data_IF_719795472499
#
_entry.id   IF_719795472499
#
_cell.length_a   1.000
_cell.length_b   1.000
_cell.length_c   1.000
_cell.angle_alpha   90.00
_cell.angle_beta   90.00
_cell.angle_gamma   90.00
#
_symmetry.space_group_name_H-M   'P 1'
#
loop_
_entity.id
_entity.type
_entity.pdbx_description
1 polymer ?
#
# COMPACT_ATOMS: atom_id res chain seq x y z
N UNK A 1 -19.69 -3.88 -12.45
CA UNK A 1 -19.67 -3.29 -11.26
C UNK A 1 -18.16 -3.97 -10.89
N UNK A 2 -17.06 -3.45 -10.60
CA UNK A 2 -15.59 -3.91 -10.49
C UNK A 2 -15.86 -4.02 -8.57
N UNK A 3 -15.75 -5.30 -8.57
CA UNK A 3 -15.56 -6.06 -7.41
C UNK A 3 -14.22 -6.42 -5.98
N UNK A 4 -13.56 -5.47 -6.27
CA UNK A 4 -12.25 -4.97 -5.28
C UNK A 4 -11.74 -3.87 -5.54
N UNK A 5 -11.07 -3.61 -4.58
CA UNK A 5 -9.96 -2.27 -4.74
C UNK A 5 -8.85 -2.50 -4.15
N UNK A 6 -7.49 -2.19 -4.80
CA UNK A 6 -6.48 -2.47 -4.99
C UNK A 6 -5.38 -1.31 -4.86
N UNK A 7 -4.45 -0.97 -3.81
CA UNK A 7 -3.22 -0.20 -4.11
C UNK A 7 -2.10 -1.35 -4.70
N UNK A 8 -1.40 -0.24 -5.17
CA UNK A 8 -0.25 -1.07 -5.58
C UNK A 8 1.19 -0.41 -4.76
N UNK A 9 1.85 -1.35 -4.46
CA UNK A 9 3.11 -0.96 -3.80
C UNK A 9 4.27 -1.76 -4.50
N UNK A 10 5.06 -0.68 -4.65
CA UNK A 10 6.97 -0.70 -5.15
C UNK A 10 8.00 -0.86 -4.19
N UNK A 11 8.08 -1.76 -3.43
CA UNK A 11 9.61 -1.46 -2.21
C UNK A 11 11.09 -0.99 -3.67
N UNK A 12 11.57 -0.91 -3.46
CA UNK A 12 13.22 -0.83 -3.97
C UNK A 12 14.00 0.57 -3.43
N UNK A 13 15.36 0.12 -4.21
CA UNK A 13 16.29 0.98 -3.81
C UNK A 13 15.86 2.16 -4.30
N UNK A 14 15.89 2.79 -5.69
CA UNK A 14 15.53 4.11 -5.94
C UNK A 14 16.86 5.07 -6.23
N UNK A 15 17.95 4.30 -6.18
CA UNK A 15 18.91 5.14 -6.76
C UNK A 15 19.75 5.34 -7.84
N UNK A 16 18.94 6.29 -8.66
CA UNK A 16 17.75 6.74 -8.83
C UNK A 16 16.65 6.35 -9.19
N UNK A 17 15.48 6.95 -8.70
CA UNK A 17 14.37 6.43 -9.57
C UNK A 17 14.31 6.99 -11.37
N UNK A 18 13.70 6.00 -11.96
CA UNK A 18 13.58 5.84 -13.70
C UNK A 18 12.28 6.08 -14.22
N UNK A 19 12.09 6.26 -15.38
CA UNK A 19 11.11 6.04 -16.04
C UNK A 19 10.32 4.47 -16.24
N UNK A 20 11.10 3.73 -15.92
CA UNK A 20 11.12 2.10 -15.59
C UNK A 20 10.00 1.94 -14.66
N UNK A 21 10.19 2.48 -13.46
CA UNK A 21 9.85 1.85 -11.91
C UNK A 21 7.95 3.24 -12.16
N UNK A 22 8.27 4.10 -13.07
CA UNK A 22 6.89 4.59 -12.90
C UNK A 22 6.09 3.73 -13.82
N UNK A 23 6.70 3.43 -15.68
CA UNK A 23 5.96 2.65 -16.28
C UNK A 23 5.44 1.74 -15.95
N UNK A 24 6.35 0.99 -15.02
CA UNK A 24 5.33 -0.41 -14.66
C UNK A 24 4.38 0.08 -13.15
N UNK A 25 4.00 1.00 -12.94
CA UNK A 25 2.65 1.30 -12.31
C UNK A 25 1.56 1.32 -13.35
N UNK A 26 1.79 2.36 -14.34
CA UNK A 26 0.85 2.37 -15.73
C UNK A 26 0.60 0.92 -16.48
N UNK A 27 1.03 0.63 -15.94
CA UNK A 27 1.16 -0.67 -17.11
C UNK A 27 -0.04 -1.71 -15.85
N UNK A 28 0.55 -1.79 -14.79
CA UNK A 28 -0.11 -2.63 -13.87
C UNK A 28 -1.79 -2.23 -13.90
N UNK A 29 -1.61 -0.79 -13.95
CA UNK A 29 -2.97 -0.51 -13.21
C UNK A 29 -3.78 -0.67 -14.60
N UNK A 30 -3.09 -0.47 -15.66
CA UNK A 30 -4.46 -0.69 -17.06
C UNK A 30 -4.51 -2.23 -17.28
N UNK A 31 -3.99 -2.87 -16.96
CA UNK A 31 -3.95 -4.45 -16.99
C UNK A 31 -4.97 -5.09 -15.53
N UNK A 32 -4.60 -4.03 -14.70
CA UNK A 32 -5.82 -4.70 -13.43
C UNK A 32 -7.17 -4.14 -13.29
N UNK A 33 -7.27 -2.76 -13.84
CA UNK A 33 -8.64 -2.42 -14.11
C UNK A 33 -9.19 -2.49 -15.62
N UNK A 34 -8.44 -2.85 -16.92
CA UNK A 34 -8.98 -3.58 -17.62
C UNK A 34 -9.60 -5.06 -17.60
N UNK A 35 -9.16 -5.91 -16.10
CA UNK A 35 -9.69 -7.17 -16.10
C UNK A 35 -11.13 -6.77 -15.74
N UNK A 36 -11.62 -6.19 -15.47
CA UNK A 36 -12.63 -5.95 -14.79
C UNK A 36 -13.04 -6.25 -13.38
N UNK A 37 -12.40 -6.83 -12.92
CA UNK A 37 -12.45 -7.77 -11.74
C UNK A 37 -12.44 -6.70 -10.20
N UNK A 38 -11.49 -5.60 -10.43
CA UNK A 38 -10.55 -4.68 -9.53
C UNK A 38 -10.73 -3.56 -10.23
N UNK A 39 -10.30 -2.97 -8.94
CA UNK A 39 -9.50 -1.11 -9.75
C UNK A 39 -8.70 -0.54 -8.71
N UNK A 40 -7.13 -0.07 -9.26
CA UNK A 40 -6.44 0.24 -8.60
C UNK A 40 -6.77 1.76 -8.50
N UNK A 41 -6.73 2.01 -6.90
CA UNK A 41 -7.34 3.18 -6.46
C UNK A 41 -6.12 3.79 -5.47
N UNK A 42 -4.96 3.72 -6.12
CA UNK A 42 -3.59 4.19 -5.56
C UNK A 42 -2.43 3.32 -5.84
N UNK A 43 -1.35 4.34 -5.84
CA UNK A 43 0.36 3.50 -6.07
C UNK A 43 1.09 3.94 -4.59
N UNK A 44 1.98 3.30 -4.35
CA UNK A 44 3.02 3.44 -3.16
C UNK A 44 4.54 3.37 -3.87
N UNK A 45 5.21 3.80 -3.95
CA UNK A 45 7.02 3.82 -3.66
C UNK A 45 7.45 4.35 -2.34
N UNK A 46 7.73 3.02 -2.10
CA UNK A 46 8.77 2.99 -0.55
C UNK A 46 9.93 2.48 -1.00
N UNK A 47 10.92 3.65 -0.78
CA UNK A 47 12.32 3.75 -0.88
C UNK A 47 12.65 2.71 0.03
N UNK A 48 13.70 1.89 -0.04
CA UNK A 48 14.29 1.25 1.15
C UNK A 48 15.14 1.62 2.34
N UNK A 49 15.31 1.28 3.42
CA UNK A 49 16.14 2.10 4.08
C UNK A 49 17.51 1.95 3.68
N UNK A 50 18.56 2.94 4.26
CA UNK A 50 19.97 3.01 3.61
C UNK A 50 20.77 2.12 4.44
N UNK A 51 20.30 1.24 5.68
CA UNK A 51 20.71 0.28 6.36
C UNK A 51 20.71 -1.04 5.75
N UNK A 52 19.87 -1.19 4.61
CA UNK A 52 20.31 -2.05 3.15
C UNK A 52 21.56 -2.26 2.73
N UNK A 53 22.53 -1.61 2.98
CA UNK A 53 23.67 -1.63 2.29
C UNK A 53 24.11 -2.37 1.36
N UNK A 54 23.46 -1.91 0.32
CA UNK A 54 23.29 -1.87 -1.25
C UNK A 54 24.95 -1.07 -1.56
N UNK A 55 25.78 -2.20 -2.56
CA UNK A 55 26.61 -0.93 -2.98
C UNK A 55 26.45 0.02 -3.79
N UNK A 56 27.05 1.46 -3.37
CA UNK A 56 26.31 2.84 -3.70
C UNK A 56 25.57 3.64 -3.97
N UNK A 57 24.87 2.69 -3.12
CA UNK A 57 23.31 3.01 -2.44
C UNK A 57 23.41 4.46 -1.64
N UNK A 58 22.74 5.82 -2.44
CA UNK A 58 22.14 7.03 -1.93
C UNK A 58 21.31 6.86 -1.04
N UNK A 59 21.60 8.33 -0.30
CA UNK A 59 20.94 8.11 1.13
C UNK A 59 19.38 8.72 1.40
N UNK A 60 18.42 7.72 1.94
CA UNK A 60 17.29 8.20 1.66
C UNK A 60 16.61 9.40 1.48
N UNK A 61 17.09 10.36 1.99
CA UNK A 61 16.87 11.38 2.02
C UNK A 61 16.92 12.18 0.58
N UNK A 62 17.77 11.83 -0.09
CA UNK A 62 17.93 12.27 -1.11
C UNK A 62 16.83 11.32 -2.43
N UNK A 63 16.92 9.88 -2.24
CA UNK A 63 15.93 9.03 -2.95
C UNK A 63 14.44 9.59 -2.59
N UNK A 64 14.14 10.19 -1.59
CA UNK A 64 12.59 10.92 -1.38
C UNK A 64 12.64 11.91 -2.06
N UNK A 65 13.72 13.25 -1.89
CA UNK A 65 13.50 13.89 -2.92
C UNK A 65 13.39 13.90 -4.28
N UNK A 66 13.91 13.44 -4.91
CA UNK A 66 14.03 12.78 -6.49
C UNK A 66 12.56 12.00 -6.67
N UNK A 67 12.02 10.89 -5.73
CA UNK A 67 10.80 10.32 -5.95
C UNK A 67 9.67 11.51 -6.06
N UNK A 68 9.50 12.29 -4.82
CA UNK A 68 8.39 13.81 -4.29
C UNK A 68 8.79 14.64 -6.10
N UNK A 69 9.79 14.56 -6.84
CA UNK A 69 9.93 15.18 -8.29
C UNK A 69 9.37 14.23 -9.23
N UNK A 70 9.91 12.89 -9.33
CA UNK A 70 9.59 12.23 -10.31
C UNK A 70 7.67 12.15 -10.38
N UNK A 71 7.35 12.03 -8.85
CA UNK A 71 6.10 11.98 -9.16
C UNK A 71 5.25 13.41 -8.89
N UNK A 72 5.60 14.51 -9.24
CA UNK A 72 5.08 15.77 -9.21
C UNK A 72 4.13 15.79 -9.97
N UNK A 73 3.92 15.06 -11.32
CA UNK A 73 2.56 15.20 -12.34
C UNK A 73 1.63 14.30 -12.07
N UNK A 74 2.26 13.17 -10.93
CA UNK A 74 1.14 11.46 -10.55
C UNK A 74 -0.21 12.10 -9.88
N UNK A 75 -0.98 12.11 -10.01
CA UNK A 75 -2.00 12.24 -8.96
C UNK A 75 -2.46 11.10 -7.84
N UNK A 76 -2.52 9.81 -8.63
CA UNK A 76 -2.28 8.51 -7.92
C UNK A 76 -1.43 7.70 -7.24
N UNK A 77 -0.38 8.08 -7.37
CA UNK A 77 1.36 7.49 -7.00
C UNK A 77 1.66 8.08 -5.93
N UNK A 78 2.49 8.26 -4.78
CA UNK A 78 2.65 8.89 -3.44
C UNK A 78 3.67 8.01 -3.16
N UNK A 79 4.84 8.55 -2.47
CA UNK A 79 5.88 8.01 -1.64
C UNK A 79 5.96 8.11 -0.15
N UNK A 80 5.81 6.37 0.60
CA UNK A 80 5.99 5.94 1.71
C UNK A 80 7.64 6.48 2.13
N UNK A 81 7.78 6.74 3.08
CA UNK A 81 8.88 7.30 3.88
C UNK A 81 8.95 6.83 5.07
N UNK A 82 7.51 5.47 5.59
CA UNK A 82 8.11 4.60 6.63
C UNK A 82 8.95 3.53 6.97
N UNK A 83 9.40 2.76 5.70
CA UNK A 83 11.04 1.79 5.67
C UNK A 83 11.92 2.70 6.25
N UNK A 84 12.16 3.99 5.47
CA UNK A 84 13.07 4.84 5.94
C UNK A 84 13.00 5.50 7.07
N UNK A 85 12.05 5.81 7.72
CA UNK A 85 12.08 6.27 9.33
C UNK A 85 12.57 5.30 10.07
N UNK A 86 12.59 3.91 9.69
CA UNK A 86 12.68 2.93 10.62
C UNK A 86 14.13 2.91 11.35
N UNK A 87 14.80 2.05 12.40
CA UNK A 87 16.16 2.26 13.35
C UNK A 87 16.61 0.99 12.22
N UNK A 88 16.22 0.54 11.09
CA UNK A 88 17.06 -0.45 9.90
C UNK A 88 16.41 -1.00 8.99
N UNK A 89 17.06 -1.60 8.62
CA UNK A 89 16.43 -2.25 7.37
C UNK A 89 15.61 -3.30 7.60
N UNK A 90 13.91 -3.15 6.72
CA UNK A 90 12.81 -4.38 7.22
C UNK A 90 12.70 -4.46 5.88
N UNK A 91 12.00 -5.92 5.75
CA UNK A 91 11.77 -7.18 5.24
C UNK A 91 10.59 -6.18 4.03
N UNK A 92 10.71 -7.25 3.19
CA UNK A 92 9.30 -6.47 2.24
C UNK A 92 8.12 -6.35 2.77
N UNK A 93 7.88 -7.78 3.50
CA UNK A 93 6.48 -8.45 4.24
C UNK A 93 6.16 -7.59 5.44
N UNK A 94 6.65 -7.14 5.77
CA UNK A 94 6.52 -5.98 7.11
C UNK A 94 6.21 -4.60 6.70
N UNK A 95 7.02 -4.38 5.47
CA UNK A 95 6.67 -2.48 4.90
C UNK A 95 5.22 -3.11 4.14
N UNK A 96 4.84 -4.07 3.40
CA UNK A 96 3.28 -4.27 3.13
C UNK A 96 2.46 -4.57 4.51
N UNK A 97 2.71 -5.04 4.95
CA UNK A 97 1.63 -5.44 6.56
C UNK A 97 1.14 -4.35 6.92
N UNK A 98 2.69 -3.31 7.39
CA UNK A 98 2.46 -1.94 7.86
C UNK A 98 1.10 -0.78 6.75
N UNK A 99 1.50 -1.48 5.72
CA UNK A 99 0.40 -0.43 4.53
C UNK A 99 -0.91 -1.18 4.82
N UNK A 100 -1.21 -2.02 4.50
CA UNK A 100 -2.28 -3.03 4.68
C UNK A 100 -3.30 -1.94 5.87
N UNK A 101 -2.29 -2.79 7.36
CA UNK A 101 -3.06 -2.75 8.44
C UNK A 101 -3.53 -1.02 8.83
N UNK A 102 -2.62 0.26 7.86
CA UNK A 102 -2.70 1.33 8.12
C UNK A 102 -4.25 1.97 7.28
N UNK A 103 -4.58 1.01 5.99
CA UNK A 103 -5.97 1.00 5.56
C UNK A 103 -6.83 0.81 6.25
N UNK A 104 -6.30 -0.71 6.96
CA UNK A 104 -7.54 -1.08 7.38
C UNK A 104 -8.11 -0.50 8.76
N UNK A 105 -7.31 0.34 9.25
CA UNK A 105 -7.45 1.14 10.53
C UNK A 105 -7.85 2.94 10.18
N UNK A 106 -7.83 3.01 9.13
CA UNK A 106 -7.92 4.53 8.78
C UNK A 106 -9.13 4.95 9.49
N UNK A 107 -10.30 4.37 9.26
CA UNK A 107 -11.63 4.89 10.25
C UNK A 107 -10.71 5.63 11.75
N UNK A 108 -10.26 4.73 12.66
CA UNK A 108 -9.13 5.31 13.57
C UNK A 108 -8.26 6.15 13.90
N UNK A 109 -7.60 6.36 12.43
CA UNK A 109 -6.66 7.76 12.92
C UNK A 109 -6.84 8.85 12.31
N UNK A 110 -8.38 8.89 12.32
CA UNK A 110 -8.99 10.23 11.55
C UNK A 110 -9.10 11.05 12.76
N UNK A 111 -9.45 10.63 14.00
CA UNK A 111 -8.86 11.29 15.14
C UNK A 111 -8.20 11.69 15.82
N UNK A 112 -6.85 11.51 15.34
CA UNK A 112 -6.07 11.39 16.54
C UNK A 112 -4.44 11.81 15.59
N UNK A 113 -4.44 13.34 15.45
CA UNK A 113 -2.89 13.56 14.64
C UNK A 113 -2.54 13.63 13.68
N UNK A 114 -2.24 14.66 13.18
CA UNK A 114 -1.61 15.43 11.93
C UNK A 114 0.02 14.57 11.62
N UNK A 115 0.35 13.87 10.11
CA UNK A 115 1.30 13.79 9.61
C UNK A 115 1.98 12.42 9.42
N UNK A 116 1.49 11.58 9.57
CA UNK A 116 1.79 10.02 9.13
C UNK A 116 1.19 9.58 7.84
N UNK A 117 0.85 9.60 7.04
CA UNK A 117 -0.05 9.06 5.90
C UNK A 117 0.05 9.86 4.76
N UNK A 118 1.14 10.70 4.71
CA UNK A 118 0.86 11.83 3.39
C UNK A 118 1.50 10.49 1.90
N UNK A 119 1.51 9.38 2.41
CA UNK A 119 1.26 8.42 1.18
C UNK A 119 0.29 7.86 0.72
N UNK A 120 -0.79 8.10 1.85
CA UNK A 120 -2.25 7.31 1.68
C UNK A 120 -3.39 7.79 0.65
N UNK A 121 -3.60 6.70 -0.38
CA UNK A 121 -4.50 7.57 -1.65
C UNK A 121 -5.87 8.78 -1.78
N UNK A 122 -5.49 9.60 -1.96
CA UNK A 122 -7.05 10.76 -2.02
C UNK A 122 -8.22 10.19 -2.15
N UNK A 123 -8.42 9.33 -2.72
CA UNK A 123 -9.23 8.17 -3.43
C UNK A 123 -9.87 7.44 -1.97
N UNK A 124 -8.79 6.40 -1.06
CA UNK A 124 -9.60 6.07 -0.13
C UNK A 124 -9.44 7.09 1.16
N UNK A 125 -9.48 8.34 0.79
CA UNK A 125 -10.29 9.55 1.93
C UNK A 125 -11.32 9.98 1.95
N UNK A 126 -11.90 9.68 0.61
CA UNK A 126 -13.56 10.46 0.13
C UNK A 126 -14.13 8.74 0.03
N UNK A 127 -13.68 7.57 0.14
CA UNK A 127 -14.53 6.87 -0.41
C UNK A 127 -15.64 6.45 0.95
N UNK A 128 -14.37 6.90 2.25
CA UNK A 128 -15.45 6.76 3.59
C UNK A 128 -16.37 7.66 3.95
N UNK A 129 -16.26 8.69 3.43
CA UNK A 129 -17.52 9.74 3.89
C UNK A 129 -18.80 9.54 2.88
N UNK A 130 -18.77 9.24 1.97
CA UNK A 130 -19.75 8.42 0.69
C UNK A 130 -20.28 7.41 1.24
N UNK A 131 -19.89 6.44 2.24
CA UNK A 131 -20.35 5.35 2.76
C UNK A 131 -21.75 5.80 3.62
N UNK A 132 -21.75 7.20 4.34
CA UNK A 132 -22.26 7.92 5.32
C UNK A 132 -23.65 8.60 4.96
N UNK A 133 -23.96 8.81 3.68
CA UNK A 133 -25.41 9.25 3.58
C UNK A 133 -26.85 8.66 2.32
N UNK A 134 -25.74 7.03 2.00
CA UNK A 134 -27.01 6.35 1.21
C UNK A 134 -27.86 4.87 1.95
N UNK A 135 -27.31 5.16 3.37
CA UNK A 135 -27.88 3.48 4.05
C UNK A 135 -29.13 3.69 5.21
N UNK A 136 -30.40 3.54 4.73
CA UNK A 136 -31.11 4.12 5.26
C UNK A 136 -31.58 2.73 6.67
N UNK A 137 -30.97 1.80 6.69
CA UNK A 137 -30.66 1.13 7.74
C UNK A 137 -30.30 0.95 9.00
N UNK A 138 -29.27 2.59 9.43
CA UNK A 138 -28.86 2.17 10.62
C UNK A 138 -29.51 3.19 11.68
N UNK A 139 -30.46 2.69 12.28
CA UNK A 139 -31.47 2.92 13.76
C UNK A 139 -31.53 1.78 14.54
N UNK A 140 -30.52 0.98 14.05
CA UNK A 140 -30.53 -0.42 15.28
C UNK A 140 -29.06 0.07 16.07
N UNK A 141 -28.25 1.02 16.29
CA UNK A 141 -27.14 1.41 17.06
C UNK A 141 -26.87 2.01 18.59
N UNK A 142 -28.46 2.15 18.93
CA UNK A 142 -28.66 2.71 20.32
C UNK A 142 -29.07 1.56 21.40
N UNK A 143 -28.58 0.45 20.70
CA UNK A 143 -28.49 -0.71 22.00
C UNK A 143 -27.86 -1.54 22.25
N UNK A 144 -26.52 -0.81 23.31
CA UNK A 144 -25.59 -1.20 23.43
C UNK A 144 -25.09 -3.15 24.20
N UNK A 145 -25.46 -3.71 22.75
CA UNK A 145 -24.79 -5.27 22.79
C UNK A 145 -23.92 -5.55 21.94
N UNK A 146 -22.54 -6.27 22.49
CA UNK A 146 -21.57 -6.08 21.88
C UNK A 146 -21.56 -7.20 20.59
N UNK A 147 -21.10 -7.11 19.84
CA UNK A 147 -21.13 -7.66 18.70
C UNK A 147 -20.32 -9.58 17.99
N UNK A 148 -21.55 -10.09 18.37
CA UNK A 148 -20.91 -11.40 18.37
C UNK A 148 -20.06 -12.13 17.48
N UNK A 149 -19.12 -12.81 18.34
CA UNK A 149 -17.97 -13.26 17.93
C UNK A 149 -17.81 -13.84 16.13
N UNK A 150 -19.15 -14.23 16.25
CA UNK A 150 -19.58 -15.10 14.87
C UNK A 150 -19.16 -14.46 13.68
N UNK A 151 -19.32 -13.08 13.37
CA UNK A 151 -19.25 -12.35 12.18
C UNK A 151 -18.52 -12.05 11.17
N UNK A 152 -17.33 -13.33 11.18
CA UNK A 152 -16.29 -13.50 10.47
C UNK A 152 -16.69 -13.89 9.12
N UNK A 153 -17.82 -14.36 8.60
CA UNK A 153 -18.25 -14.12 7.82
C UNK A 153 -18.88 -13.33 6.64
N UNK A 154 -19.16 -12.34 6.78
CA UNK A 154 -19.67 -11.16 6.28
C UNK A 154 -18.91 -10.82 5.59
N UNK A 155 -19.45 -11.39 4.25
CA UNK A 155 -18.65 -10.43 2.68
C UNK A 155 -19.05 -9.15 2.51
N UNK A 156 -19.35 -8.28 3.63
CA UNK A 156 -20.31 -6.86 3.50
C UNK A 156 -19.82 -5.28 3.41
N UNK A 157 -17.96 -6.00 3.65
CA UNK A 157 -17.49 -4.19 3.38
C UNK A 157 -16.20 -4.53 2.80
N UNK A 158 -16.09 -4.52 1.02
CA UNK A 158 -15.37 -4.62 0.74
C UNK A 158 -13.73 -3.90 0.74
N UNK A 159 -12.99 -4.32 1.74
CA UNK A 159 -11.51 -3.81 2.22
C UNK A 159 -10.97 -3.20 1.08
N UNK A 160 -9.83 -2.54 0.98
CA UNK A 160 -8.56 -2.09 0.03
C UNK A 160 -7.82 -3.18 0.11
N UNK A 161 -7.05 -4.06 -0.67
CA UNK A 161 -5.89 -4.87 -0.66
C UNK A 161 -4.46 -4.07 -1.08
N UNK A 162 -3.87 -4.14 0.04
CA UNK A 162 -2.04 -3.84 -1.02
C UNK A 162 -1.28 -4.95 -1.44
N UNK A 163 -0.93 -4.69 -2.89
CA UNK A 163 -0.48 -5.69 -3.46
C UNK A 163 1.06 -5.36 -3.71
N UNK A 164 2.18 -6.28 -3.69
CA UNK A 164 3.30 -6.26 -4.09
C UNK A 164 2.98 -5.67 -5.59
N UNK A 165 3.95 -5.06 -6.39
CA UNK A 165 4.15 -4.82 -7.63
C UNK A 165 5.54 -4.53 -7.77
N UNK A 166 6.21 -5.67 -9.04
CA UNK A 166 7.57 -5.82 -9.05
C UNK A 166 7.69 -6.26 -10.48
N UNK A 167 9.17 -5.96 -10.96
CA UNK A 167 9.42 -6.82 -12.09
C UNK A 167 9.92 -8.26 -11.77
N UNK A 168 9.93 -8.69 -13.08
CA UNK A 168 10.38 -9.95 -12.95
C UNK A 168 11.87 -10.45 -12.17
N UNK A 169 13.02 -9.80 -12.63
CA UNK A 169 13.66 -9.87 -11.57
C UNK A 169 13.71 -10.03 -10.10
N UNK A 170 13.07 -9.01 -9.25
CA UNK A 170 12.66 -9.40 -8.02
C UNK A 170 11.43 -10.55 -8.21
N UNK A 171 11.24 -11.28 -8.94
CA UNK A 171 10.15 -12.58 -8.64
C UNK A 171 11.20 -13.53 -8.16
N UNK A 172 11.66 -13.32 -9.76
CA UNK A 172 13.34 -14.62 -10.19
C UNK A 172 14.06 -14.73 -8.21
N UNK A 173 13.77 -13.58 -7.71
CA UNK A 173 14.96 -13.63 -6.28
C UNK A 173 14.15 -14.34 -5.58
N UNK A 174 13.05 -14.60 -5.03
CA UNK A 174 12.11 -15.49 -4.34
C UNK A 174 12.52 -16.87 -4.35
N UNK A 175 13.22 -17.43 -5.41
CA UNK A 175 13.77 -18.47 -5.45
C UNK A 175 15.44 -18.65 -4.89
N UNK A 176 15.90 -17.43 -5.03
CA UNK A 176 17.54 -17.44 -4.03
C UNK A 176 17.68 -17.83 -3.36
N UNK A 177 17.91 -19.01 -2.55
CA UNK A 177 18.86 -19.36 -1.39
C UNK A 177 19.04 -18.44 -0.04
N UNK A 178 18.40 -18.38 0.91
CA UNK A 178 18.92 -17.83 1.86
C UNK A 178 18.56 -16.11 1.53
N UNK A 179 18.18 -15.80 0.58
CA UNK A 179 17.46 -13.95 0.64
C UNK A 179 15.95 -14.00 0.85
N UNK A 180 15.37 -14.63 0.63
CA UNK A 180 14.34 -14.86 1.44
C UNK A 180 14.06 -15.09 2.55
N UNK A 181 12.91 -14.82 3.73
CA UNK A 181 12.37 -15.99 4.27
C UNK A 181 11.38 -17.17 4.16
N UNK A 182 11.26 -18.10 4.78
CA UNK A 182 10.06 -18.68 3.95
C UNK A 182 8.68 -18.61 4.22
N UNK A 183 8.49 -17.74 5.67
CA UNK A 183 7.29 -17.22 5.71
C UNK A 183 6.85 -15.89 4.86
N UNK A 184 7.76 -15.15 3.96
CA UNK A 184 7.48 -14.14 3.65
C UNK A 184 7.50 -14.83 1.81
N UNK A 185 7.69 -15.85 1.53
CA UNK A 185 7.43 -16.39 -0.23
C UNK A 185 6.10 -17.12 -0.31
N UNK A 186 5.98 -18.02 0.96
CA UNK A 186 5.17 -18.82 1.01
C UNK A 186 3.86 -18.87 1.35
N UNK A 187 2.68 -19.32 0.81
CA UNK A 187 1.03 -19.36 1.01
C UNK A 187 0.96 -19.80 2.56
N UNK A 188 -0.14 -18.70 3.10
CA UNK A 188 -0.46 -19.36 4.27
C UNK A 188 -2.01 -19.20 3.81
#
# INVERSE_FOLDING_TARGET
MTQGKVVLMVCGSFSPPTYMHLRMFEIARDHINSSGMETVVGGIMSPVHDAYGKKDLVTANHRIAMLKLALKSSDWIKVSEWETRQSGWTRTRLSLAYHQDALNNYSLYQNNSEGCMSWMPDDILNVNNMNGLDEPDNYQSLNGNPPSPDARGARGARGVAVRLLCGADLLESFATPGLWADDDVGDR
#
